data_IF_317701126502
#
_entry.id   IF_317701126502
#
_cell.length_a   1.000
_cell.length_b   1.000
_cell.length_c   1.000
_cell.angle_alpha   90.00
_cell.angle_beta   90.00
_cell.angle_gamma   90.00
#
_symmetry.space_group_name_H-M   'P 1'
#
loop_
_entity.id
_entity.type
_entity.pdbx_description
1 polymer ?
#
# COMPACT_ATOMS: atom_id res chain seq x y z
N UNK A 1 40.78 2.46 -57.40
CA UNK A 1 39.37 1.66 -57.21
C UNK A 1 39.06 0.74 -55.97
N UNK A 2 39.88 -0.05 -55.26
CA UNK A 2 39.90 -0.47 -54.16
C UNK A 2 39.99 -0.14 -53.03
N UNK A 3 40.34 1.22 -52.64
CA UNK A 3 40.61 1.92 -51.54
C UNK A 3 39.60 3.19 -51.22
N UNK A 4 38.84 3.16 -52.76
CA UNK A 4 37.52 3.59 -52.24
C UNK A 4 36.69 2.50 -51.47
N UNK A 5 36.48 1.33 -52.21
CA UNK A 5 35.52 0.81 -51.57
C UNK A 5 35.68 0.45 -50.01
N UNK A 6 37.15 0.27 -49.59
CA UNK A 6 37.41 -0.16 -48.43
C UNK A 6 36.99 1.01 -47.21
N UNK A 7 37.49 2.35 -47.79
CA UNK A 7 36.60 3.05 -47.16
C UNK A 7 35.36 3.27 -46.84
N UNK A 8 34.77 3.65 -47.84
CA UNK A 8 33.10 3.01 -48.03
C UNK A 8 32.62 1.92 -46.81
N UNK A 9 32.97 0.57 -46.91
CA UNK A 9 32.56 -0.37 -45.91
C UNK A 9 33.53 0.14 -44.13
N UNK A 10 34.66 1.17 -44.34
CA UNK A 10 35.27 1.12 -42.77
C UNK A 10 33.97 2.50 -42.16
N UNK A 11 33.91 3.38 -43.47
CA UNK A 11 32.71 4.78 -42.93
C UNK A 11 31.09 4.03 -42.18
N UNK A 12 30.67 3.26 -43.06
CA UNK A 12 29.58 1.97 -42.79
C UNK A 12 29.66 1.56 -41.57
N UNK A 13 30.65 0.55 -41.14
CA UNK A 13 31.18 0.59 -40.02
C UNK A 13 31.31 1.15 -38.95
N UNK A 14 31.79 2.20 -38.72
CA UNK A 14 31.63 3.14 -37.87
C UNK A 14 30.41 3.92 -37.28
N UNK A 15 29.43 4.33 -38.62
CA UNK A 15 28.27 5.10 -38.75
C UNK A 15 27.55 3.93 -37.74
N UNK A 16 27.42 2.53 -38.41
CA UNK A 16 26.63 1.46 -37.13
C UNK A 16 27.06 1.35 -35.89
N UNK A 17 28.62 1.31 -35.42
CA UNK A 17 28.81 1.48 -33.77
C UNK A 17 28.71 2.39 -33.14
N UNK A 18 28.27 3.81 -33.87
CA UNK A 18 27.94 4.91 -33.57
C UNK A 18 26.26 4.99 -33.38
N UNK A 19 25.85 4.64 -33.71
CA UNK A 19 24.38 4.38 -33.78
C UNK A 19 24.05 2.94 -32.35
N UNK A 20 24.80 1.99 -32.38
CA UNK A 20 24.15 1.02 -31.44
C UNK A 20 24.91 1.64 -30.31
N UNK A 21 25.99 2.47 -30.13
CA UNK A 21 26.26 3.20 -29.20
C UNK A 21 24.86 4.45 -28.32
N UNK A 22 24.54 4.90 -29.34
CA UNK A 22 23.29 6.16 -28.90
C UNK A 22 22.06 5.08 -28.52
N UNK A 23 21.50 4.01 -29.03
CA UNK A 23 20.65 2.94 -29.03
C UNK A 23 20.72 2.31 -27.60
N UNK A 24 22.19 1.91 -27.17
CA UNK A 24 22.68 1.31 -26.19
C UNK A 24 22.32 2.01 -24.76
N UNK A 25 22.86 3.48 -24.97
CA UNK A 25 23.11 4.65 -24.25
C UNK A 25 21.34 5.05 -23.67
N UNK A 26 20.97 5.49 -24.88
CA UNK A 26 19.16 5.85 -24.60
C UNK A 26 18.24 4.51 -24.17
N UNK A 27 18.57 3.32 -24.59
CA UNK A 27 18.28 2.29 -23.00
C UNK A 27 18.29 2.18 -21.64
N UNK A 28 19.63 2.71 -21.60
CA UNK A 28 20.14 2.67 -20.38
C UNK A 28 19.26 3.69 -19.44
N UNK A 29 19.59 4.67 -20.34
CA UNK A 29 18.72 6.11 -19.86
C UNK A 29 16.98 6.33 -19.22
N UNK A 30 16.81 5.15 -20.07
CA UNK A 30 15.03 4.41 -20.05
C UNK A 30 15.26 3.75 -18.78
N UNK A 31 15.78 2.64 -18.66
CA UNK A 31 15.84 2.13 -17.60
C UNK A 31 15.71 2.41 -16.19
N UNK A 32 17.08 3.72 -16.09
CA UNK A 32 17.15 4.18 -14.99
C UNK A 32 16.08 5.21 -14.66
N UNK A 33 14.77 5.86 -15.48
CA UNK A 33 14.03 6.78 -15.20
C UNK A 33 12.79 6.06 -14.94
N UNK A 34 12.78 4.51 -15.52
CA UNK A 34 11.38 3.77 -14.85
C UNK A 34 11.83 3.12 -13.32
N UNK A 35 13.25 2.96 -12.99
CA UNK A 35 14.00 2.96 -11.62
C UNK A 35 13.05 4.07 -10.61
N UNK A 36 13.13 5.13 -10.86
CA UNK A 36 12.95 6.76 -10.33
C UNK A 36 11.06 6.61 -10.03
N UNK A 37 10.58 5.80 -10.94
CA UNK A 37 9.13 6.16 -10.77
C UNK A 37 8.88 5.02 -9.52
N UNK A 38 9.08 4.19 -9.24
CA UNK A 38 8.68 3.31 -7.98
C UNK A 38 9.15 3.90 -6.45
N UNK A 39 9.26 5.56 -6.28
CA UNK A 39 9.37 5.93 -5.04
C UNK A 39 8.70 5.38 -3.83
N UNK A 40 9.33 4.97 -2.79
CA UNK A 40 8.48 3.86 -1.86
C UNK A 40 8.41 5.26 -0.73
N UNK A 41 6.51 5.18 -0.60
CA UNK A 41 6.12 6.24 0.52
C UNK A 41 5.55 5.70 1.91
N UNK A 42 5.55 7.01 2.85
CA UNK A 42 5.22 6.02 4.54
C UNK A 42 3.61 6.27 4.39
N UNK A 43 2.49 5.15 4.14
CA UNK A 43 1.49 5.21 4.40
C UNK A 43 1.29 5.13 6.08
N UNK A 44 0.16 5.74 6.13
CA UNK A 44 -0.81 5.45 7.97
C UNK A 44 -2.17 4.36 7.98
N UNK A 45 -1.91 4.14 8.57
CA UNK A 45 -3.51 3.56 9.16
C UNK A 45 -3.62 3.86 10.83
N UNK A 46 -4.91 4.48 10.85
CA UNK A 46 -5.46 4.55 12.49
C UNK A 46 -6.15 3.24 12.40
N UNK A 47 -5.95 2.37 13.81
CA UNK A 47 -6.70 1.60 14.65
C UNK A 47 -7.58 2.39 15.82
N UNK A 48 -9.07 1.79 15.60
CA UNK A 48 -9.52 2.71 16.76
C UNK A 48 -10.10 1.68 17.50
N UNK A 49 -10.46 1.91 18.95
CA UNK A 49 -10.90 0.94 19.84
C UNK A 49 -12.13 1.68 20.30
N UNK A 50 -13.50 1.28 20.09
CA UNK A 50 -14.37 2.25 20.78
C UNK A 50 -15.17 1.40 21.98
N UNK A 51 -15.50 1.28 23.12
CA UNK A 51 -16.24 0.71 23.74
C UNK A 51 -17.79 0.41 23.10
N UNK A 52 -18.46 -0.48 23.34
CA UNK A 52 -19.25 -1.16 23.08
C UNK A 52 -20.83 -0.86 23.82
N UNK A 53 -21.85 0.04 23.75
CA UNK A 53 -22.56 0.42 24.34
C UNK A 53 -23.43 -1.02 25.17
N UNK A 54 -24.10 -1.89 24.28
CA UNK A 54 -24.89 -2.65 24.46
C UNK A 54 -24.18 -3.75 24.88
N UNK A 55 -23.13 -4.04 24.66
CA UNK A 55 -22.35 -5.50 25.18
C UNK A 55 -20.84 -5.36 25.67
N UNK A 56 -20.21 -6.19 26.24
CA UNK A 56 -18.72 -5.91 26.80
C UNK A 56 -18.31 -6.32 25.19
N UNK A 57 -17.21 -5.44 25.79
CA UNK A 57 -16.07 -5.33 24.76
C UNK A 57 -15.63 -4.17 23.71
N UNK A 58 -15.14 -4.43 22.86
CA UNK A 58 -14.56 -3.48 21.96
C UNK A 58 -15.06 -3.38 20.27
N UNK A 59 -15.51 -2.60 19.95
CA UNK A 59 -15.27 -2.25 18.50
C UNK A 59 -13.82 -1.83 18.05
N UNK A 60 -13.48 -2.56 16.88
CA UNK A 60 -12.47 -1.87 16.50
C UNK A 60 -12.71 -1.81 15.17
N UNK A 61 -11.93 -0.30 14.72
CA UNK A 61 -12.18 -0.04 13.43
C UNK A 61 -11.25 0.83 12.89
N UNK A 62 -10.53 0.47 11.71
CA UNK A 62 -9.52 0.40 10.68
C UNK A 62 -9.78 1.46 9.70
N UNK A 63 -8.65 2.56 10.12
CA UNK A 63 -8.86 3.96 8.80
C UNK A 63 -7.54 3.55 8.02
N UNK A 64 -7.58 3.36 7.44
CA UNK A 64 -6.40 4.11 5.81
C UNK A 64 -6.30 5.20 5.28
N UNK A 65 -7.38 6.40 5.80
CA UNK A 65 -7.17 7.46 4.70
C UNK A 65 -8.45 7.94 3.70
N UNK A 66 -9.03 6.42 3.71
CA UNK A 66 -9.59 6.80 2.08
C UNK A 66 -11.18 6.77 2.96
N UNK A 67 -11.45 8.49 2.14
CA UNK A 67 -13.03 8.79 2.28
C UNK A 67 -13.34 8.57 3.45
N UNK A 68 -12.98 9.23 4.90
CA UNK A 68 -13.66 9.34 6.57
C UNK A 68 -15.18 9.97 5.98
N UNK A 69 -15.84 9.41 5.81
CA UNK A 69 -17.28 9.63 6.44
C UNK A 69 -17.11 9.93 7.51
N UNK A 70 -17.46 11.27 8.12
CA UNK A 70 -17.39 11.66 9.54
C UNK A 70 -18.74 10.82 10.56
N UNK A 71 -19.11 10.16 9.95
CA UNK A 71 -20.25 9.51 10.77
C UNK A 71 -19.41 8.59 11.84
N UNK A 72 -19.29 8.80 12.39
CA UNK A 72 -18.05 8.07 13.40
C UNK A 72 -18.82 6.79 13.83
N UNK A 73 -20.11 7.10 14.25
CA UNK A 73 -21.41 5.67 14.70
C UNK A 73 -21.82 4.87 13.73
N UNK A 74 -22.29 5.33 12.32
CA UNK A 74 -23.14 4.53 11.36
C UNK A 74 -22.60 3.72 10.09
N UNK A 75 -21.42 4.23 9.82
CA UNK A 75 -21.43 3.19 8.52
C UNK A 75 -19.76 2.60 8.02
N UNK A 76 -18.83 3.44 8.53
CA UNK A 76 -17.42 3.23 8.43
C UNK A 76 -17.37 1.30 9.23
N UNK A 77 -17.77 1.28 10.06
CA UNK A 77 -17.71 -0.21 10.27
C UNK A 77 -18.38 -1.00 9.72
N UNK A 78 -19.08 -1.21 8.60
CA UNK A 78 -19.79 -2.02 7.83
C UNK A 78 -18.77 -2.37 6.48
N UNK A 79 -17.79 -1.33 5.97
CA UNK A 79 -17.24 -1.27 5.01
C UNK A 79 -15.99 -1.84 5.13
N UNK A 80 -15.51 -1.81 6.11
CA UNK A 80 -13.83 -2.10 6.47
C UNK A 80 -13.88 -3.61 6.88
N UNK A 81 -14.74 -4.40 7.00
CA UNK A 81 -14.88 -5.95 7.41
C UNK A 81 -14.14 -6.68 6.95
N UNK A 82 -12.95 -6.98 7.20
CA UNK A 82 -11.97 -7.82 6.93
C UNK A 82 -12.25 -9.30 6.23
N UNK A 83 -11.78 -10.21 5.76
CA UNK A 83 -12.69 -11.23 5.43
C UNK A 83 -11.19 -12.22 5.52
N UNK A 84 -10.45 -13.55 5.52
CA UNK A 84 -9.46 -14.60 5.38
C UNK A 84 -10.01 -15.18 3.88
N UNK A 85 -9.10 -15.68 3.49
CA UNK A 85 -8.67 -16.56 2.35
C UNK A 85 -10.66 -17.52 1.97
N UNK A 86 -11.06 -17.72 2.84
CA UNK A 86 -12.57 -18.64 2.86
C UNK A 86 -13.62 -17.48 2.60
N UNK A 87 -13.42 -15.76 3.18
CA UNK A 87 -14.33 -15.34 2.95
C UNK A 87 -14.96 -15.00 3.91
N UNK A 88 -14.59 -16.02 5.35
CA UNK A 88 -15.11 -15.53 6.77
C UNK A 88 -14.79 -14.29 7.26
N UNK A 89 -15.60 -13.88 8.17
CA UNK A 89 -15.19 -12.33 8.74
C UNK A 89 -14.20 -12.47 9.47
N UNK A 90 -13.72 -11.60 9.84
CA UNK A 90 -12.28 -11.88 10.76
C UNK A 90 -12.70 -10.56 12.21
N UNK A 91 -13.12 -11.33 13.20
CA UNK A 91 -13.28 -10.99 14.84
C UNK A 91 -12.40 -10.13 15.38
N UNK A 92 -11.53 -8.88 15.25
CA UNK A 92 -10.67 -8.71 16.47
C UNK A 92 -11.62 -8.42 17.81
N UNK A 93 -10.88 -9.41 19.00
CA UNK A 93 -11.48 -9.51 20.03
C UNK A 93 -10.12 -8.40 21.24
N UNK A 94 -9.30 -7.90 20.38
CA UNK A 94 -8.64 -6.68 21.78
C UNK A 94 -8.23 -5.89 20.37
N UNK A 95 -7.32 -4.90 20.83
CA UNK A 95 -6.74 -4.32 20.08
C UNK A 95 -5.03 -4.64 20.00
N UNK A 96 -4.75 -5.63 20.83
CA UNK A 96 -3.87 -6.31 21.07
C UNK A 96 -3.58 -6.88 19.64
N UNK A 97 -5.08 -7.80 19.47
CA UNK A 97 -5.40 -8.92 18.29
C UNK A 97 -5.20 -8.27 17.16
N UNK A 98 -6.26 -7.18 17.06
CA UNK A 98 -5.99 -6.11 15.99
C UNK A 98 -4.48 -5.65 15.37
N UNK A 99 -3.03 -5.59 16.29
CA UNK A 99 -2.16 -5.09 16.25
C UNK A 99 -1.60 -6.15 15.50
N UNK A 100 -1.80 -7.56 16.26
CA UNK A 100 -0.61 -8.64 15.57
C UNK A 100 -1.48 -8.79 13.91
N UNK A 101 -2.45 -8.58 14.10
CA UNK A 101 -2.77 -8.96 12.78
C UNK A 101 -2.07 -7.63 11.49
N UNK A 102 -2.31 -6.42 12.04
CA UNK A 102 -1.37 -5.32 11.00
C UNK A 102 0.16 -5.38 10.71
N UNK A 103 0.94 -5.96 11.88
CA UNK A 103 2.23 -5.97 12.24
C UNK A 103 2.94 -7.37 11.33
N UNK A 104 1.82 -8.61 11.46
CA UNK A 104 2.01 -9.96 10.30
C UNK A 104 2.06 -9.32 8.81
N UNK A 105 1.46 -8.26 8.46
CA UNK A 105 1.23 -7.77 7.37
C UNK A 105 1.92 -6.42 7.01
N UNK A 106 3.36 -6.87 7.83
CA UNK A 106 4.18 -5.46 7.77
C UNK A 106 3.91 -4.15 8.23
N UNK A 107 2.98 -3.58 8.51
CA UNK A 107 2.67 -2.32 9.46
C UNK A 107 3.64 -2.08 10.79
N UNK A 108 3.93 -1.25 10.71
CA UNK A 108 4.57 -0.65 12.47
C UNK A 108 4.26 -0.17 12.96
N UNK A 109 3.71 -0.64 14.43
CA UNK A 109 3.33 0.06 15.57
C UNK A 109 4.10 1.78 15.93
N UNK A 110 3.76 2.97 15.63
CA UNK A 110 4.14 3.91 16.14
C UNK A 110 3.94 5.14 17.33
N UNK A 111 2.47 5.01 17.86
CA UNK A 111 2.00 5.53 18.63
C UNK A 111 0.77 5.31 19.05
N UNK A 112 0.39 5.36 19.86
CA UNK A 112 -1.22 5.37 21.04
C UNK A 112 -1.53 6.78 21.72
N UNK A 113 -2.76 7.14 21.50
CA UNK A 113 -3.48 8.19 22.39
C UNK A 113 -4.83 7.63 22.82
N UNK A 114 -5.54 8.31 23.46
CA UNK A 114 -7.04 7.73 24.08
C UNK A 114 -7.32 9.49 23.74
N UNK A 115 -8.72 9.74 23.24
CA UNK A 115 -9.77 10.87 22.96
C UNK A 115 -10.77 10.17 24.17
N UNK A 116 -11.88 11.28 23.89
CA UNK A 116 -12.94 10.83 24.95
C UNK A 116 -14.07 11.82 23.77
N UNK A 117 -15.08 10.77 23.28
CA UNK A 117 -16.21 10.96 22.57
C UNK A 117 -17.34 11.08 23.36
N UNK A 118 -18.49 11.80 23.13
CA UNK A 118 -19.84 11.89 23.90
C UNK A 118 -19.30 10.70 25.84
N UNK A 119 -18.28 11.38 26.21
CA UNK A 119 -18.21 10.53 27.60
C UNK A 119 -17.38 9.50 27.37
N UNK A 120 -17.19 8.61 26.40
CA UNK A 120 -16.41 7.42 26.65
C UNK A 120 -15.10 7.53 25.75
N UNK A 121 -14.38 6.79 26.23
CA UNK A 121 -13.31 6.67 25.73
C UNK A 121 -12.91 6.15 24.64
N UNK A 122 -11.98 6.56 23.72
CA UNK A 122 -11.58 5.67 22.65
C UNK A 122 -10.39 5.84 22.39
N UNK A 123 -9.39 4.30 21.84
CA UNK A 123 -8.11 4.41 22.22
C UNK A 123 -8.14 4.39 20.56
N UNK A 124 -6.49 4.89 20.25
CA UNK A 124 -6.58 4.98 18.68
C UNK A 124 -4.78 4.49 18.62
N UNK A 125 -4.46 3.84 17.59
CA UNK A 125 -3.12 3.54 17.67
C UNK A 125 -3.43 3.61 16.39
N UNK A 126 -1.83 4.18 16.22
CA UNK A 126 -0.95 4.54 14.46
C UNK A 126 -0.21 3.57 14.61
N UNK A 127 -0.55 3.33 13.02
CA UNK A 127 0.75 2.06 12.53
C UNK A 127 1.01 2.39 11.01
N UNK A 128 2.07 2.74 10.62
CA UNK A 128 3.22 3.36 9.34
C UNK A 128 3.46 2.33 8.56
N UNK A 129 3.42 1.71 7.05
CA UNK A 129 3.85 0.97 6.55
C UNK A 129 4.91 1.51 4.90
N UNK A 130 5.71 1.29 4.76
CA UNK A 130 6.71 1.87 3.33
C UNK A 130 6.35 1.12 2.33
N UNK A 131 5.36 1.82 1.25
CA UNK A 131 5.22 0.96 0.05
C UNK A 131 5.37 2.05 -1.16
N UNK A 132 5.52 1.32 -2.50
CA UNK A 132 5.24 2.15 -3.59
C UNK A 132 4.01 2.79 -4.42
N UNK A 133 2.55 2.21 -3.53
CA UNK A 133 1.39 2.26 -4.07
C UNK A 133 0.33 2.37 -2.62
N UNK A 134 -0.43 2.88 -2.44
CA UNK A 134 -1.41 3.03 -1.46
C UNK A 134 -2.25 0.88 -1.34
N UNK A 135 -2.29 0.60 -2.54
CA UNK A 135 -3.23 -0.80 -2.95
C UNK A 135 -1.66 -1.78 -2.18
N UNK A 136 -0.41 -1.57 -2.64
CA UNK A 136 0.86 -2.23 -2.04
C UNK A 136 0.69 -2.11 -0.21
N UNK A 137 0.76 -0.50 0.16
CA UNK A 137 0.19 -0.70 1.05
C UNK A 137 -0.46 -1.43 1.82
N UNK A 138 -1.59 -1.71 1.83
CA UNK A 138 -2.74 -2.51 2.27
C UNK A 138 -2.39 -4.23 1.64
N UNK A 139 -1.88 -4.91 0.88
CA UNK A 139 -1.61 -6.13 0.20
C UNK A 139 -1.57 -7.25 1.67
N UNK A 140 -2.68 -8.15 1.24
CA UNK A 140 -2.82 -9.02 2.25
C UNK A 140 -4.05 -8.61 3.65
N UNK A 141 -4.42 -7.58 2.89
CA UNK A 141 -5.65 -6.95 3.80
C UNK A 141 -7.01 -6.86 2.43
N UNK A 142 -8.05 -7.95 2.82
CA UNK A 142 -9.22 -7.75 2.05
C UNK A 142 -10.00 -7.44 2.94
N UNK A 143 -11.20 -6.83 2.14
CA UNK A 143 -12.51 -6.26 3.00
C UNK A 143 -13.45 -7.31 2.16
N UNK A 144 -14.68 -7.70 2.63
CA UNK A 144 -15.79 -8.09 2.49
C UNK A 144 -16.12 -7.87 1.31
N UNK A 145 -16.53 -6.39 0.77
CA UNK A 145 -16.66 -5.88 -0.51
C UNK A 145 -15.59 -6.29 -1.39
N UNK A 146 -14.60 -6.14 -1.44
CA UNK A 146 -13.49 -6.69 -2.28
C UNK A 146 -13.24 -8.02 -2.84
N UNK A 147 -13.67 -9.19 -1.64
CA UNK A 147 -13.79 -10.44 -1.51
C UNK A 147 -15.11 -10.67 -2.58
N UNK A 148 -16.32 -10.03 -2.03
CA UNK A 148 -17.48 -10.63 -3.34
C UNK A 148 -17.26 -9.62 -4.71
N UNK A 149 -16.66 -8.79 -4.90
CA UNK A 149 -16.31 -8.00 -6.38
C UNK A 149 -15.40 -9.41 -7.01
N UNK A 150 -14.41 -10.08 -6.53
CA UNK A 150 -13.46 -10.83 -7.12
C UNK A 150 -13.71 -13.02 -7.23
N UNK A 151 -14.60 -12.84 -6.42
CA UNK A 151 -15.51 -14.10 -6.44
C UNK A 151 -17.03 -14.52 -6.35
#
# INVERSE_FOLDING_TARGET
MWLIYINLVLYDLYLRRRMIKRIVLSLLLCSVALLSLAQKKLYYCEVKGIEKELTSGLKIVFDFGEKASYNMWGDLSSKLKFVDEDGAEIKFNSMVDAANYMVDRGWIFKQAYSSSYGGKPVIHWIFCKTAESPELAKEGIVTKEEYKKTH
#
